data_IF_478502154511
#
_entry.id   IF_478502154511
#
_cell.length_a   1.000
_cell.length_b   1.000
_cell.length_c   1.000
_cell.angle_alpha   90.00
_cell.angle_beta   90.00
_cell.angle_gamma   90.00
#
_symmetry.space_group_name_H-M   'P 1'
#
loop_
_entity.id
_entity.type
_entity.pdbx_description
1 polymer ?
#
# COMPACT_ATOMS: atom_id res chain seq x y z
N UNK A 1 -2.60 21.34 48.07
CA UNK A 1 -1.44 20.20 48.20
C UNK A 1 -0.99 19.74 47.24
N UNK A 2 0.26 19.75 46.70
CA UNK A 2 0.98 18.92 45.37
C UNK A 2 -0.06 18.38 44.27
N UNK A 3 0.70 19.23 43.18
CA UNK A 3 1.50 18.49 42.26
C UNK A 3 1.90 16.86 42.00
N UNK A 4 1.97 16.53 40.67
CA UNK A 4 2.75 16.75 39.62
C UNK A 4 2.30 16.34 37.99
N UNK A 5 3.05 17.08 37.43
CA UNK A 5 2.53 16.80 35.75
C UNK A 5 4.24 15.52 35.55
N UNK A 6 3.76 14.84 34.82
CA UNK A 6 4.78 14.40 33.78
C UNK A 6 4.53 14.12 32.62
N UNK A 7 5.48 14.81 31.79
CA UNK A 7 5.74 14.80 30.38
C UNK A 7 6.76 14.34 30.02
N UNK A 8 7.19 13.75 29.06
CA UNK A 8 7.93 13.44 28.56
C UNK A 8 8.07 11.80 27.67
N UNK A 9 8.74 12.10 26.27
CA UNK A 9 9.31 12.72 25.26
C UNK A 9 9.34 11.59 24.18
N UNK A 10 9.07 12.40 23.21
CA UNK A 10 9.23 11.69 21.72
C UNK A 10 11.06 11.40 21.44
N UNK A 11 11.40 10.34 21.32
CA UNK A 11 12.96 10.00 20.88
C UNK A 11 12.90 9.10 19.61
N UNK A 12 13.15 9.53 18.48
CA UNK A 12 13.78 9.02 17.32
C UNK A 12 15.33 8.70 17.43
N UNK A 13 14.73 7.52 16.82
CA UNK A 13 16.47 7.10 16.94
C UNK A 13 17.75 7.20 16.19
N UNK A 14 18.86 8.13 16.75
CA UNK A 14 19.80 8.30 15.77
C UNK A 14 20.13 7.70 14.97
N UNK A 15 20.81 7.83 13.72
CA UNK A 15 21.45 7.07 12.80
C UNK A 15 23.00 6.91 13.37
N UNK A 16 23.99 6.49 13.99
CA UNK A 16 24.93 6.69 14.17
C UNK A 16 25.78 6.21 12.78
N UNK A 17 26.42 7.62 12.57
CA UNK A 17 27.77 7.75 11.40
C UNK A 17 28.77 7.38 11.52
N UNK A 18 29.91 6.82 11.92
CA UNK A 18 31.23 6.82 12.18
C UNK A 18 32.22 7.14 10.94
N UNK A 19 32.92 8.45 11.83
CA UNK A 19 33.81 8.81 11.11
C UNK A 19 34.99 8.25 11.68
N UNK A 20 36.21 8.07 11.23
CA UNK A 20 37.21 7.56 11.72
C UNK A 20 38.27 8.70 12.35
N UNK A 21 38.86 8.47 13.00
CA UNK A 21 39.92 9.17 14.26
C UNK A 21 41.23 8.16 14.30
N UNK A 22 42.29 9.64 13.50
CA UNK A 22 43.60 9.34 13.88
C UNK A 22 44.34 9.49 14.48
N UNK A 23 45.38 9.61 15.06
CA UNK A 23 46.62 9.75 15.75
C UNK A 23 47.18 8.69 16.59
N UNK A 24 48.18 7.85 17.28
CA UNK A 24 49.43 8.57 16.45
C UNK A 24 50.69 8.17 17.33
N UNK A 25 51.95 7.85 17.05
CA UNK A 25 52.97 7.59 18.01
C UNK A 25 53.33 6.25 18.84
N UNK A 26 54.88 6.08 18.47
CA UNK A 26 55.47 4.98 19.27
C UNK A 26 56.43 4.41 18.82
N UNK A 27 57.53 4.39 18.88
CA UNK A 27 58.72 4.23 18.08
C UNK A 27 59.53 2.81 18.52
N UNK A 28 60.19 2.45 18.08
CA UNK A 28 61.12 1.41 17.98
C UNK A 28 61.89 1.09 16.97
N UNK A 29 63.50 0.62 16.86
CA UNK A 29 64.04 1.04 16.19
C UNK A 29 64.70 -0.26 15.50
N UNK A 30 65.74 -0.59 14.29
CA UNK A 30 65.48 -1.67 13.61
C UNK A 30 66.70 -2.36 13.55
N UNK A 31 66.45 -3.91 13.17
CA UNK A 31 67.28 -4.76 12.91
C UNK A 31 66.89 -6.03 11.99
N UNK A 32 67.71 -6.79 11.34
CA UNK A 32 67.27 -8.39 10.74
C UNK A 32 66.59 -8.43 9.33
N UNK A 33 66.86 -8.61 8.24
CA UNK A 33 66.74 -9.11 7.32
C UNK A 33 64.90 -9.50 6.64
N UNK A 34 64.97 -9.85 5.11
CA UNK A 34 63.84 -10.26 3.98
C UNK A 34 63.95 -12.01 4.06
N UNK A 35 63.22 -12.78 4.44
CA UNK A 35 63.11 -13.67 3.82
C UNK A 35 61.54 -14.00 3.22
N UNK A 36 61.60 -13.90 1.75
CA UNK A 36 61.02 -14.48 0.96
C UNK A 36 59.87 -15.66 0.98
N UNK A 37 59.14 -15.46 1.31
CA UNK A 37 57.90 -16.62 0.76
C UNK A 37 56.79 -16.28 0.57
N UNK A 38 56.37 -17.48 -0.62
CA UNK A 38 55.48 -16.96 -1.37
C UNK A 38 54.42 -17.36 -0.56
N UNK A 39 53.60 -16.15 -0.50
CA UNK A 39 52.33 -16.12 0.09
C UNK A 39 51.22 -16.59 -1.50
N UNK A 40 50.51 -18.13 -1.36
CA UNK A 40 49.42 -18.33 -2.52
C UNK A 40 48.56 -17.59 -2.50
N UNK A 41 47.91 -17.43 -3.21
CA UNK A 41 46.53 -16.50 -3.40
C UNK A 41 45.29 -17.67 -2.99
N UNK A 42 45.29 -16.89 -1.45
CA UNK A 42 43.86 -17.74 -1.23
C UNK A 42 43.05 -17.39 -2.34
N UNK A 43 42.39 -17.92 -3.11
CA UNK A 43 41.40 -18.31 -3.68
C UNK A 43 39.91 -18.05 -2.80
N UNK A 44 39.84 -16.94 -2.48
CA UNK A 44 38.11 -17.40 -1.61
C UNK A 44 37.13 -16.97 -2.73
N UNK A 45 36.42 -18.13 -2.10
CA UNK A 45 35.44 -19.23 -3.26
C UNK A 45 34.71 -17.85 -3.23
N UNK A 46 34.35 -17.23 -5.19
CA UNK A 46 33.28 -16.52 -5.25
C UNK A 46 32.38 -16.48 -4.39
N UNK A 47 31.68 -15.03 -3.83
CA UNK A 47 30.61 -14.88 -2.99
C UNK A 47 29.29 -14.74 -4.07
N UNK A 48 28.89 -16.29 -4.62
CA UNK A 48 27.72 -16.37 -5.10
C UNK A 48 26.83 -16.39 -4.46
N UNK A 49 25.71 -15.55 -5.14
CA UNK A 49 24.03 -15.35 -5.25
C UNK A 49 23.70 -15.35 -3.74
N UNK A 50 23.92 -14.28 -2.64
CA UNK A 50 23.08 -14.03 -1.81
C UNK A 50 21.73 -13.84 -2.37
N UNK A 51 20.41 -13.79 -2.94
CA UNK A 51 19.54 -13.55 -3.42
C UNK A 51 18.86 -12.67 -1.86
N UNK A 52 18.94 -11.39 -2.20
CA UNK A 52 18.90 -10.14 -0.59
C UNK A 52 16.99 -10.56 -0.89
N UNK A 53 17.02 -10.99 0.51
CA UNK A 53 15.13 -11.18 0.80
C UNK A 53 14.36 -10.20 0.08
N UNK A 54 13.37 -9.87 -0.60
CA UNK A 54 12.26 -9.37 -1.12
C UNK A 54 11.72 -8.42 0.35
N UNK A 55 12.30 -7.75 0.22
CA UNK A 55 12.11 -6.85 1.78
C UNK A 55 10.42 -6.81 1.95
N UNK A 56 9.23 -7.04 2.39
CA UNK A 56 7.78 -7.11 2.77
C UNK A 56 7.63 -5.90 3.32
N UNK A 57 6.33 -5.54 3.20
CA UNK A 57 6.28 -4.02 3.51
C UNK A 57 5.26 -4.45 4.75
N UNK A 58 5.47 -3.57 5.23
CA UNK A 58 4.54 -3.65 6.47
C UNK A 58 2.81 -3.60 6.18
N UNK A 59 2.37 -4.42 6.85
CA UNK A 59 0.60 -4.36 6.93
C UNK A 59 -0.09 -2.50 6.84
N UNK A 60 -0.93 -2.21 5.85
CA UNK A 60 -1.49 -1.11 5.45
C UNK A 60 -0.42 0.07 4.80
N UNK A 61 1.08 -0.28 5.17
CA UNK A 61 1.45 0.35 3.90
C UNK A 61 1.35 0.33 2.49
N UNK A 62 0.93 -0.77 1.77
CA UNK A 62 0.71 -1.27 0.35
C UNK A 62 -0.77 -0.85 0.08
N UNK A 63 -1.69 -0.49 1.11
CA UNK A 63 -3.05 -0.35 0.46
C UNK A 63 -3.19 1.35 0.60
N UNK A 64 -2.11 1.82 1.67
CA UNK A 64 -2.09 3.26 1.87
C UNK A 64 -1.33 3.60 0.33
N UNK A 65 -0.76 3.30 0.07
CA UNK A 65 0.06 3.42 -1.92
C UNK A 65 -0.87 3.65 -2.19
N UNK A 66 -1.84 2.17 -2.67
CA UNK A 66 -2.78 2.34 -3.84
C UNK A 66 -3.88 2.84 -3.91
N UNK A 67 -4.35 3.45 -2.19
CA UNK A 67 -5.27 4.55 -2.20
C UNK A 67 -4.84 6.08 -2.62
N UNK A 68 -3.72 5.94 -2.46
CA UNK A 68 -3.47 7.01 -2.91
C UNK A 68 -3.03 7.39 -4.19
N UNK A 69 -2.45 6.44 -4.96
CA UNK A 69 -2.34 6.36 -7.05
C UNK A 69 -3.75 6.45 -7.13
N UNK A 70 -5.15 5.25 -6.54
CA UNK A 70 -5.71 5.20 -7.62
C UNK A 70 -6.95 7.10 -7.19
N UNK A 71 -6.92 7.34 -6.18
CA UNK A 71 -7.26 8.70 -5.74
C UNK A 71 -6.75 9.91 -6.48
N UNK A 72 -5.40 9.59 -7.05
CA UNK A 72 -4.77 10.57 -7.97
C UNK A 72 -5.34 10.22 -9.20
N UNK A 73 -5.84 9.21 -9.72
CA UNK A 73 -6.20 8.87 -10.97
C UNK A 73 -7.46 8.77 -11.50
N UNK A 74 -8.05 8.99 -12.66
CA UNK A 74 -9.65 9.01 -13.61
C UNK A 74 -9.72 8.02 -13.69
N UNK A 75 -8.75 6.89 -13.72
CA UNK A 75 -9.50 5.61 -14.75
C UNK A 75 -10.27 4.50 -14.26
N UNK A 76 -11.06 4.43 -15.16
CA UNK A 76 -12.53 3.43 -14.75
C UNK A 76 -11.20 1.57 -14.16
N UNK A 77 -11.43 1.37 -13.37
CA UNK A 77 -10.98 0.30 -12.36
C UNK A 77 -11.58 -1.07 -12.34
N UNK A 78 -12.60 -0.96 -13.11
CA UNK A 78 -13.64 -2.39 -13.42
C UNK A 78 -13.05 -3.28 -14.74
N UNK A 79 -12.48 -3.93 -14.98
CA UNK A 79 -12.30 -4.53 -16.45
C UNK A 79 -13.40 -4.59 -17.02
N UNK A 80 -13.22 -3.44 -18.69
CA UNK A 80 -14.65 -3.32 -19.54
C UNK A 80 -15.77 -4.76 -19.88
N UNK A 81 -14.18 -5.84 -20.29
CA UNK A 81 -15.09 -7.12 -20.93
C UNK A 81 -16.13 -8.03 -19.75
N UNK A 82 -15.65 -7.62 -18.63
CA UNK A 82 -16.99 -8.58 -17.77
C UNK A 82 -17.99 -7.60 -17.50
N UNK A 83 -17.47 -6.14 -17.26
CA UNK A 83 -18.83 -5.28 -17.01
C UNK A 83 -19.56 -5.40 -18.26
N UNK A 84 -19.35 -5.21 -19.62
CA UNK A 84 -20.26 -5.63 -20.68
C UNK A 84 -21.16 -6.69 -21.10
N UNK A 85 -20.49 -7.60 -20.27
CA UNK A 85 -21.46 -8.77 -19.92
C UNK A 85 -22.31 -9.11 -19.02
N UNK A 86 -22.04 -8.75 -17.70
CA UNK A 86 -22.99 -8.20 -16.93
C UNK A 86 -24.60 -6.87 -17.29
N UNK A 87 -23.94 -6.39 -17.83
CA UNK A 87 -24.86 -5.23 -18.34
C UNK A 87 -25.80 -6.09 -19.96
N UNK A 88 -25.01 -6.58 -20.76
CA UNK A 88 -25.82 -7.40 -21.48
C UNK A 88 -26.59 -8.24 -21.00
N UNK A 89 -25.98 -8.83 -19.83
CA UNK A 89 -27.05 -10.35 -19.11
C UNK A 89 -28.56 -9.72 -18.17
N UNK A 90 -28.33 -7.95 -17.80
CA UNK A 90 -28.90 -7.50 -17.09
C UNK A 90 -30.05 -7.12 -18.10
N UNK A 91 -29.87 -6.59 -19.11
CA UNK A 91 -30.35 -5.94 -20.70
C UNK A 91 -31.38 -6.97 -21.05
N UNK A 92 -31.07 -8.53 -20.63
CA UNK A 92 -31.72 -9.40 -21.61
C UNK A 92 -32.68 -10.15 -20.57
N UNK A 93 -32.84 -9.60 -19.58
CA UNK A 93 -33.90 -10.06 -18.58
C UNK A 93 -34.43 -8.96 -18.42
N UNK A 94 -34.82 -7.91 -18.54
CA UNK A 94 -35.38 -6.58 -18.09
C UNK A 94 -36.18 -6.45 -19.74
N UNK A 95 -35.11 -6.17 -20.39
CA UNK A 95 -35.78 -6.00 -21.94
C UNK A 95 -35.23 -6.99 -23.02
N UNK A 96 -35.52 -7.87 -24.00
CA UNK A 96 -34.99 -9.02 -24.56
C UNK A 96 -35.13 -8.33 -26.39
N UNK A 97 -36.07 -6.93 -26.10
CA UNK A 97 -35.79 -6.72 -27.64
C UNK A 97 -34.44 -5.47 -28.03
N UNK A 98 -33.72 -5.19 -26.44
CA UNK A 98 -32.81 -4.41 -26.89
C UNK A 98 -30.94 -5.20 -27.00
N UNK A 99 -30.87 -5.48 -28.20
CA UNK A 99 -29.98 -6.17 -28.64
C UNK A 99 -28.68 -5.56 -28.92
N UNK A 100 -28.64 -4.12 -29.16
CA UNK A 100 -27.51 -3.55 -29.78
C UNK A 100 -26.91 -2.42 -28.71
N UNK A 101 -26.24 -2.20 -28.27
CA UNK A 101 -25.48 -1.16 -27.30
C UNK A 101 -24.75 -0.41 -28.32
N UNK A 102 -24.66 0.98 -27.85
CA UNK A 102 -23.43 2.13 -28.49
C UNK A 102 -22.48 1.52 -27.25
N UNK A 103 -21.16 1.89 -28.03
CA UNK A 103 -19.89 2.03 -26.97
C UNK A 103 -19.91 3.24 -26.20
N UNK A 104 -20.15 3.89 -26.60
CA UNK A 104 -20.24 5.51 -25.80
C UNK A 104 -21.21 4.81 -24.38
N UNK A 105 -22.41 4.32 -24.76
CA UNK A 105 -23.28 4.22 -23.43
C UNK A 105 -23.06 2.96 -22.31
N UNK A 106 -22.47 2.31 -23.42
CA UNK A 106 -21.46 1.01 -21.90
C UNK A 106 -20.82 1.91 -21.25
N UNK A 107 -19.50 2.83 -21.80
CA UNK A 107 -18.50 3.70 -21.42
C UNK A 107 -19.04 4.56 -19.78
N UNK A 108 -20.20 5.47 -20.57
CA UNK A 108 -21.53 5.95 -19.49
C UNK A 108 -22.01 5.51 -18.36
N UNK A 109 -22.12 4.11 -18.66
CA UNK A 109 -23.59 3.48 -17.42
C UNK A 109 -21.78 2.24 -16.88
N UNK A 110 -20.35 2.71 -16.95
CA UNK A 110 -19.50 1.77 -16.34
C UNK A 110 -19.12 3.17 -15.08
N UNK A 111 -18.85 4.39 -16.00
CA UNK A 111 -19.01 5.16 -15.23
C UNK A 111 -19.64 5.51 -14.25
N UNK A 112 -20.99 5.80 -14.38
CA UNK A 112 -21.60 6.44 -13.19
C UNK A 112 -21.73 4.73 -12.25
N UNK A 113 -21.65 3.25 -12.34
CA UNK A 113 -21.87 2.94 -11.75
C UNK A 113 -20.20 2.15 -10.78
N UNK A 114 -19.12 2.95 -10.99
CA UNK A 114 -18.07 3.12 -10.53
C UNK A 114 -18.04 4.36 -9.60
N UNK A 115 -18.32 5.53 -10.11
CA UNK A 115 -18.67 6.90 -9.35
C UNK A 115 -19.60 6.35 -8.16
N UNK A 116 -20.76 5.58 -8.23
CA UNK A 116 -21.73 5.52 -7.27
C UNK A 116 -21.13 4.37 -6.39
N UNK A 117 -20.01 3.38 -6.63
CA UNK A 117 -19.51 2.18 -5.94
C UNK A 117 -18.50 3.23 -4.77
N UNK A 118 -17.87 4.16 -5.72
CA UNK A 118 -16.92 5.07 -5.07
C UNK A 118 -17.32 5.68 -3.97
N UNK A 119 -18.60 6.58 -3.94
CA UNK A 119 -19.19 7.17 -3.03
C UNK A 119 -19.78 6.37 -1.93
N UNK A 120 -20.78 5.58 -2.43
CA UNK A 120 -20.94 4.19 -1.55
C UNK A 120 -20.21 3.78 -0.40
N UNK A 121 -18.62 3.63 -0.67
CA UNK A 121 -17.49 3.11 -0.15
C UNK A 121 -16.86 4.57 0.91
N UNK A 122 -17.19 5.38 0.18
CA UNK A 122 -16.91 6.63 1.18
C UNK A 122 -17.66 6.71 2.44
N UNK A 123 -18.90 6.70 2.28
CA UNK A 123 -20.16 6.69 3.35
C UNK A 123 -19.96 5.29 4.58
N UNK A 124 -19.69 4.77 3.66
CA UNK A 124 -19.57 2.84 4.35
C UNK A 124 -17.96 3.33 4.95
N UNK A 125 -17.59 4.02 4.58
CA UNK A 125 -16.05 3.92 5.42
C UNK A 125 -16.29 4.85 6.85
N UNK A 126 -16.98 6.18 6.68
CA UNK A 126 -17.24 6.78 7.96
C UNK A 126 -18.30 6.31 8.52
N UNK A 127 -18.92 5.24 8.73
CA UNK A 127 -19.90 4.16 9.13
C UNK A 127 -18.94 3.32 10.11
N UNK A 128 -17.99 2.75 9.31
CA UNK A 128 -16.88 2.30 9.86
C UNK A 128 -16.39 2.72 10.87
N UNK A 129 -15.82 3.83 10.48
CA UNK A 129 -15.06 4.91 11.50
C UNK A 129 -15.23 5.55 12.72
N UNK A 130 -17.21 5.32 12.45
CA UNK A 130 -17.92 5.86 14.07
C UNK A 130 -17.70 4.99 14.88
N UNK A 131 -18.09 3.42 14.15
CA UNK A 131 -18.04 2.41 15.20
C UNK A 131 -16.22 1.95 15.57
N UNK A 132 -15.53 2.73 15.58
CA UNK A 132 -13.96 3.08 15.89
C UNK A 132 -13.11 1.42 14.85
N UNK A 133 -13.87 0.95 13.87
CA UNK A 133 -13.14 0.29 13.01
C UNK A 133 -12.11 0.81 11.71
N UNK A 134 -11.33 -0.17 11.26
CA UNK A 134 -10.81 0.36 9.78
C UNK A 134 -10.87 -0.54 8.59
N UNK A 135 -11.78 -1.85 8.66
CA UNK A 135 -12.42 -2.93 8.10
C UNK A 135 -13.68 -2.91 7.93
N UNK A 136 -14.19 -2.21 6.46
CA UNK A 136 -15.68 -2.33 6.28
C UNK A 136 -16.20 -3.41 6.34
N UNK A 137 -17.60 -3.52 7.01
CA UNK A 137 -18.61 -4.96 6.80
C UNK A 137 -19.81 -4.15 6.36
N UNK A 138 -21.01 -5.64 5.84
CA UNK A 138 -21.72 -4.97 5.28
C UNK A 138 -22.60 -5.02 5.58
N UNK A 139 -22.76 -4.55 7.33
CA UNK A 139 -23.56 -3.40 7.85
C UNK A 139 -23.20 -1.80 7.53
N UNK A 140 -21.99 -1.62 7.54
CA UNK A 140 -21.74 -0.24 7.14
C UNK A 140 -22.26 0.94 5.66
N UNK A 141 -22.67 -0.63 4.83
CA UNK A 141 -23.07 -0.27 3.54
C UNK A 141 -24.64 -0.74 3.83
N UNK A 142 -25.23 -1.40 4.72
CA UNK A 142 -26.70 -1.48 5.08
C UNK A 142 -27.15 0.64 5.91
N UNK A 143 -25.88 0.57 6.79
CA UNK A 143 -26.64 1.76 7.51
C UNK A 143 -26.74 3.05 6.51
N UNK A 144 -24.65 2.83 5.62
CA UNK A 144 -25.10 4.08 4.26
C UNK A 144 -26.28 4.51 3.39
N UNK A 145 -27.11 2.86 3.18
CA UNK A 145 -27.73 2.72 2.07
C UNK A 145 -29.18 3.35 2.80
N UNK A 146 -29.35 2.87 4.43
CA UNK A 146 -30.57 3.39 4.94
C UNK A 146 -30.53 5.14 5.44
N UNK A 147 -29.49 5.48 5.40
CA UNK A 147 -29.45 7.08 5.90
C UNK A 147 -29.51 7.62 4.39
N UNK A 148 -29.07 7.37 3.12
CA UNK A 148 -29.04 7.79 1.80
C UNK A 148 -30.85 7.60 1.71
N UNK A 149 -31.45 6.99 2.43
CA UNK A 149 -33.11 6.55 1.59
C UNK A 149 -32.73 5.25 0.12
N UNK A 150 -31.87 5.23 -0.13
CA UNK A 150 -31.69 4.45 -1.26
C UNK A 150 -31.65 2.90 -0.84
N UNK A 151 -33.24 2.44 -1.15
CA UNK A 151 -33.44 1.04 -0.97
C UNK A 151 -34.54 0.98 0.25
N UNK A 152 -35.08 1.86 0.82
CA UNK A 152 -36.52 1.55 2.09
C UNK A 152 -37.70 1.15 1.25
N UNK A 153 -38.00 -0.05 0.63
CA UNK A 153 -39.32 -0.34 0.21
C UNK A 153 -40.24 -0.47 1.54
N UNK A 154 -41.09 0.10 2.02
CA UNK A 154 -42.16 -0.02 2.52
C UNK A 154 -43.24 -0.74 1.02
#
# INVERSE_FOLDING_TARGET
MARTKAQASRGWGRVRRSVPRGGGGGAGTPDSTPTTTPRSPRNDPEASGRKSKKRRYRPGVKALREIRQIQKSTKLLIPAAPFIRTVREITFQLSAQVTRWTPEALVSIQEASEDYLVHLFEDGMLCALHARRVTLMKKDFELARRLKGIGVTW
#
